data_IF_238052843094
#
_entry.id   IF_238052843094
#
_cell.length_a   1.000
_cell.length_b   1.000
_cell.length_c   1.000
_cell.angle_alpha   90.00
_cell.angle_beta   90.00
_cell.angle_gamma   90.00
#
_symmetry.space_group_name_H-M   'P 1'
#
loop_
_entity.id
_entity.type
_entity.pdbx_description
1 polymer ?
#
# COMPACT_ATOMS: atom_id res chain seq x y z
N UNK A 1 -10.36 36.21 0.33
CA UNK A 1 -9.44 34.98 -0.22
C UNK A 1 -10.33 33.74 0.30
N UNK A 2 -11.20 33.30 1.07
CA UNK A 2 -11.57 32.52 1.34
C UNK A 2 -12.42 30.91 0.35
N UNK A 3 -12.48 31.42 -1.24
CA UNK A 3 -13.53 30.58 -2.12
C UNK A 3 -12.48 29.53 -2.77
N UNK A 4 -11.23 29.67 -2.63
CA UNK A 4 -10.69 28.43 -3.01
C UNK A 4 -10.37 26.83 -2.40
N UNK A 5 -10.07 27.38 -0.91
CA UNK A 5 -10.08 26.01 -0.44
C UNK A 5 -11.61 25.17 -0.29
N UNK A 6 -12.92 25.07 -0.35
CA UNK A 6 -14.26 24.82 -0.55
C UNK A 6 -14.32 23.73 -1.70
N UNK A 7 -13.50 24.56 -2.83
CA UNK A 7 -14.01 23.87 -4.25
C UNK A 7 -12.67 22.55 -4.24
N UNK A 8 -11.61 22.60 -4.02
CA UNK A 8 -10.77 21.64 -3.72
C UNK A 8 -11.68 20.43 -2.74
N UNK A 9 -12.34 20.96 -1.95
CA UNK A 9 -12.79 19.66 -0.86
C UNK A 9 -14.37 19.08 -1.92
N UNK A 10 -14.61 19.98 -2.47
CA UNK A 10 -16.13 18.99 -3.14
C UNK A 10 -15.44 18.09 -4.55
N UNK A 11 -14.55 18.42 -5.53
CA UNK A 11 -13.47 17.63 -6.08
C UNK A 11 -13.27 16.63 -5.62
N UNK A 12 -11.98 16.31 -4.76
CA UNK A 12 -11.80 14.87 -4.16
C UNK A 12 -12.87 14.55 -3.50
N UNK A 13 -14.16 14.78 -3.13
CA UNK A 13 -14.98 13.48 -2.50
C UNK A 13 -15.93 13.55 -3.54
N UNK A 14 -16.11 13.71 -5.03
CA UNK A 14 -16.65 13.23 -5.94
C UNK A 14 -15.75 12.17 -6.56
N UNK A 15 -14.52 12.35 -6.89
CA UNK A 15 -13.68 11.52 -7.45
C UNK A 15 -13.56 10.03 -6.53
N UNK A 16 -13.90 10.50 -5.03
CA UNK A 16 -13.73 9.31 -3.96
C UNK A 16 -14.78 8.16 -4.00
N UNK A 17 -16.33 9.25 -4.11
CA UNK A 17 -17.30 8.10 -4.49
C UNK A 17 -17.48 8.11 -5.78
N UNK A 18 -16.99 8.00 -6.87
CA UNK A 18 -16.77 7.89 -8.03
C UNK A 18 -15.95 6.42 -7.97
N UNK A 19 -14.63 6.05 -7.58
CA UNK A 19 -13.93 5.34 -7.41
C UNK A 19 -14.52 3.86 -5.95
N UNK A 20 -15.25 4.52 -5.43
CA UNK A 20 -16.47 3.30 -4.38
C UNK A 20 -17.11 3.16 -5.18
N UNK A 21 -18.08 3.61 -5.82
CA UNK A 21 -19.06 3.00 -6.90
C UNK A 21 -18.25 1.79 -8.01
N UNK A 22 -17.45 2.48 -8.19
CA UNK A 22 -16.23 1.27 -9.30
C UNK A 22 -15.83 0.34 -8.68
N UNK A 23 -15.24 0.19 -7.52
CA UNK A 23 -14.68 -1.09 -7.18
C UNK A 23 -15.91 -1.63 -6.03
N UNK A 24 -17.18 -1.44 -5.96
CA UNK A 24 -18.13 -2.23 -5.60
C UNK A 24 -18.72 -2.65 -6.82
N UNK A 25 -18.97 -2.28 -8.24
CA UNK A 25 -19.17 -2.85 -9.71
C UNK A 25 -18.46 -3.56 -10.05
N UNK A 26 -17.31 -3.61 -10.05
CA UNK A 26 -16.07 -4.71 -10.53
C UNK A 26 -15.44 -5.60 -9.48
N UNK A 27 -16.40 -5.73 -8.75
CA UNK A 27 -15.85 -6.55 -7.24
C UNK A 27 -14.64 -6.48 -6.77
N UNK A 28 -14.14 -5.06 -6.73
CA UNK A 28 -12.98 -5.03 -6.04
C UNK A 28 -13.46 -4.71 -4.67
N UNK A 29 -12.48 -4.95 -3.68
CA UNK A 29 -12.28 -5.11 -2.06
C UNK A 29 -12.49 -3.27 -1.63
N UNK A 30 -11.79 -2.20 -2.27
CA UNK A 30 -12.03 -1.38 -1.94
C UNK A 30 -11.59 0.13 -3.11
N UNK A 31 -11.47 1.02 -2.76
CA UNK A 31 -11.37 2.23 -3.96
C UNK A 31 -9.97 2.52 -3.96
N UNK A 32 -9.10 2.13 -2.98
CA UNK A 32 -7.52 1.48 -2.99
C UNK A 32 -6.70 1.26 -3.92
N UNK A 33 -7.94 0.10 -4.42
CA UNK A 33 -7.37 -0.37 -5.66
C UNK A 33 -6.43 0.65 -6.63
N UNK A 34 -7.88 1.45 -6.76
CA UNK A 34 -7.05 2.51 -8.21
C UNK A 34 -6.24 3.28 -8.45
N UNK A 35 -5.88 3.19 -6.90
CA UNK A 35 -4.72 4.24 -6.43
C UNK A 35 -3.39 3.51 -6.64
N UNK A 36 -3.29 2.17 -6.83
CA UNK A 36 -2.21 1.72 -6.77
C UNK A 36 -2.49 1.23 -8.31
N UNK A 37 -3.32 0.95 -9.32
CA UNK A 37 -3.26 1.26 -10.21
C UNK A 37 -2.90 2.01 -11.51
N UNK A 38 -2.93 3.43 -10.53
CA UNK A 38 -2.89 4.66 -11.14
C UNK A 38 -1.28 4.78 -11.12
N UNK A 39 0.11 4.55 -9.98
CA UNK A 39 0.60 4.52 -9.86
C UNK A 39 1.70 3.37 -10.52
N UNK A 40 1.18 2.44 -10.86
CA UNK A 40 1.74 1.43 -11.27
C UNK A 40 1.40 1.57 -13.10
N UNK A 41 0.58 1.98 -13.79
CA UNK A 41 0.45 2.75 -14.81
C UNK A 41 1.19 3.60 -15.23
N UNK A 42 1.60 4.55 -13.94
CA UNK A 42 2.83 5.29 -14.60
C UNK A 42 3.72 5.05 -14.67
N UNK A 43 4.40 3.97 -13.43
CA UNK A 43 5.66 3.56 -12.81
C UNK A 43 6.28 2.22 -13.58
N UNK A 44 5.40 1.33 -14.05
CA UNK A 44 5.20 0.19 -14.26
C UNK A 44 6.13 -0.93 -13.55
N UNK A 45 5.79 -0.65 -12.37
CA UNK A 45 6.75 -1.30 -11.37
C UNK A 45 6.52 -3.04 -11.12
N UNK A 46 5.21 -3.08 -10.88
CA UNK A 46 4.35 -4.83 -10.94
C UNK A 46 4.28 -5.32 -12.47
N UNK A 47 5.35 -6.31 -12.38
CA UNK A 47 5.50 -7.19 -13.71
C UNK A 47 5.15 -8.49 -13.81
N UNK A 48 4.95 -9.13 -15.00
CA UNK A 48 4.19 -10.34 -14.49
C UNK A 48 5.66 -11.74 -14.08
N UNK A 49 5.11 -12.07 -12.98
CA UNK A 49 6.22 -13.08 -12.59
C UNK A 49 7.46 -12.71 -11.25
N UNK A 50 6.41 -10.98 -11.07
CA UNK A 50 7.41 -10.60 -9.47
C UNK A 50 7.15 -11.14 -8.51
N UNK A 51 7.56 -10.89 -7.61
CA UNK A 51 7.05 -11.34 -6.95
C UNK A 51 6.99 -9.67 -5.59
N UNK A 52 5.50 -9.87 -4.76
CA UNK A 52 4.96 -8.74 -4.18
C UNK A 52 4.99 -8.77 -2.98
N UNK A 53 5.54 -7.72 -1.84
CA UNK A 53 5.21 -7.94 -0.62
C UNK A 53 3.75 -6.51 -0.11
N UNK A 54 2.82 -6.80 0.13
CA UNK A 54 1.71 -5.67 0.50
C UNK A 54 1.69 -5.68 1.97
N UNK A 55 1.83 -4.87 2.64
CA UNK A 55 2.21 -4.55 4.00
C UNK A 55 0.88 -2.71 4.40
N UNK A 56 0.06 -3.93 5.54
CA UNK A 56 -1.41 -3.14 5.55
C UNK A 56 -2.62 -3.98 4.11
N UNK A 57 -2.42 -5.56 4.41
CA UNK A 57 -3.14 -5.42 3.24
C UNK A 57 -4.59 -5.69 3.30
N UNK A 58 -5.29 -5.91 4.66
CA UNK A 58 -6.56 -5.85 4.50
C UNK A 58 -7.10 -4.14 4.17
N UNK A 59 -8.37 -4.35 3.64
CA UNK A 59 -8.92 -5.82 3.19
C UNK A 59 -8.58 -6.64 2.06
N UNK A 60 -7.57 -6.21 1.13
CA UNK A 60 -7.59 -7.40 -0.31
C UNK A 60 -7.09 -6.21 -1.26
N UNK A 61 -7.82 -5.22 -1.29
CA UNK A 61 -7.34 -4.10 -2.55
C UNK A 61 -6.75 -4.32 -3.11
N UNK A 62 -5.22 -3.99 -2.77
CA UNK A 62 -3.75 -3.95 -3.24
C UNK A 62 -3.40 -5.65 -3.75
N UNK A 63 -3.45 -6.39 -2.99
CA UNK A 63 -3.35 -7.60 -2.99
C UNK A 63 -4.37 -8.00 -4.28
N UNK A 64 -5.59 -7.77 -4.50
CA UNK A 64 -6.17 -7.78 -5.47
C UNK A 64 -5.51 -7.19 -7.09
N UNK A 65 -5.53 -6.38 -6.93
CA UNK A 65 -4.06 -5.48 -8.16
C UNK A 65 -2.94 -6.30 -8.17
N UNK A 66 -2.01 -6.30 -7.20
CA UNK A 66 -0.95 -7.27 -7.78
C UNK A 66 -1.11 -8.66 -8.09
N UNK A 67 -1.57 -9.15 -7.61
CA UNK A 67 -1.73 -10.68 -7.98
C UNK A 67 -2.45 -10.38 -9.34
N UNK A 68 -3.50 -10.04 -9.89
CA UNK A 68 -3.69 -9.71 -11.12
C UNK A 68 -2.55 -9.01 -12.31
N UNK A 69 -1.68 -8.15 -11.89
CA UNK A 69 -0.55 -8.02 -12.23
C UNK A 69 0.80 -8.57 -12.53
N UNK A 70 0.76 -9.46 -11.42
CA UNK A 70 1.97 -10.37 -11.41
C UNK A 70 1.41 -12.08 -12.10
N UNK A 71 0.62 -11.81 -12.24
CA UNK A 71 0.07 -13.16 -12.98
C UNK A 71 0.44 -14.30 -12.14
N UNK A 72 0.16 -15.93 -12.91
CA UNK A 72 0.32 -17.13 -12.50
C UNK A 72 2.00 -17.52 -11.71
N UNK A 73 2.82 -16.82 -12.70
CA UNK A 73 3.83 -17.23 -12.17
C UNK A 73 4.84 -16.01 -11.01
N UNK A 74 4.27 -14.99 -10.51
CA UNK A 74 4.06 -14.31 -9.62
C UNK A 74 3.53 -14.37 -8.14
N UNK A 75 4.28 -14.13 -7.00
CA UNK A 75 3.15 -14.30 -6.00
C UNK A 75 3.32 -12.92 -5.27
N UNK A 76 2.47 -12.57 -4.47
CA UNK A 76 1.83 -11.48 -3.59
C UNK A 76 2.36 -12.18 -2.14
N UNK A 77 2.64 -11.74 -1.47
CA UNK A 77 2.19 -12.74 0.13
C UNK A 77 2.00 -10.70 1.24
N UNK A 78 1.24 -10.83 1.32
CA UNK A 78 0.03 -9.51 2.93
C UNK A 78 0.61 -9.58 4.32
N UNK A 79 0.83 -8.78 4.49
CA UNK A 79 0.62 -8.96 6.34
C UNK A 79 -0.47 -7.64 6.50
N UNK A 80 -1.31 -7.82 7.44
CA UNK A 80 -1.96 -6.74 8.24
C UNK A 80 -2.61 -7.23 9.13
N UNK A 81 -2.90 -6.66 10.42
CA UNK A 81 -3.32 -6.76 11.89
C UNK A 81 -4.79 -7.36 11.88
N UNK A 82 -5.27 -7.23 10.86
CA UNK A 82 -6.99 -7.82 10.36
C UNK A 82 -6.44 -8.59 9.02
N UNK A 83 -7.55 -9.94 9.29
CA UNK A 83 -7.62 -10.66 8.55
C UNK A 83 -8.27 -10.29 7.25
N UNK A 84 -7.96 -10.61 5.82
CA UNK A 84 -8.55 -10.33 4.45
C UNK A 84 -9.54 -11.45 4.63
N UNK A 85 -10.43 -10.59 4.41
CA UNK A 85 -12.08 -11.30 4.11
C UNK A 85 -12.57 -11.49 2.57
N UNK A 86 -11.73 -10.59 1.74
CA UNK A 86 -12.03 -10.65 0.22
C UNK A 86 -11.03 -12.27 -0.33
N UNK A 87 -11.64 -13.09 -0.75
CA UNK A 87 -10.84 -14.42 -1.78
C UNK A 87 -9.87 -13.72 -2.65
N UNK A 88 -8.67 -14.19 -1.92
CA UNK A 88 -7.65 -14.02 -2.54
C UNK A 88 -7.52 -14.75 -4.17
N UNK A 89 -6.60 -14.63 -5.14
CA UNK A 89 -6.15 -16.06 -6.00
C UNK A 89 -5.28 -16.59 -5.59
N UNK A 90 -4.92 -17.97 -6.28
CA UNK A 90 -3.63 -18.72 -5.64
C UNK A 90 -2.27 -18.34 -5.87
N UNK A 91 -2.09 -17.61 -6.74
CA UNK A 91 -0.96 -16.66 -6.14
C UNK A 91 -0.50 -15.70 -5.26
N UNK A 92 -1.81 -15.20 -4.19
CA UNK A 92 -1.33 -14.36 -3.09
C UNK A 92 -1.78 -14.85 -1.74
N UNK A 93 -1.43 -14.65 -1.12
CA UNK A 93 -1.51 -15.50 0.41
C UNK A 93 -1.34 -13.95 1.40
N UNK A 94 -2.40 -13.60 2.58
CA UNK A 94 -2.19 -12.92 3.50
C UNK A 94 -2.30 -13.47 4.42
N UNK A 95 -1.43 -12.67 5.68
CA UNK A 95 -1.53 -13.10 6.85
C UNK A 95 -1.57 -12.28 7.76
N UNK A 96 -2.03 -13.10 9.04
CA UNK A 96 -2.48 -11.92 10.21
C UNK A 96 -0.77 -11.66 11.25
N UNK A 97 -0.64 -10.17 11.43
CA UNK A 97 0.22 -10.24 11.95
C UNK A 97 1.15 -8.79 12.25
N UNK A 98 1.95 -8.32 13.00
CA UNK A 98 1.89 -6.87 13.59
C UNK A 98 3.56 -7.21 12.43
N UNK A 99 3.39 -6.10 11.67
CA UNK A 99 4.59 -5.60 11.17
C UNK A 99 6.17 -5.69 11.97
N UNK A 100 5.91 -5.34 12.83
CA UNK A 100 6.95 -4.42 13.73
C UNK A 100 7.68 -6.37 14.87
N UNK A 101 6.43 -6.87 14.90
CA UNK A 101 6.80 -8.48 15.42
C UNK A 101 6.96 -9.40 14.10
N UNK A 102 6.99 -9.42 13.12
CA UNK A 102 7.41 -10.45 12.16
C UNK A 102 8.83 -10.73 12.69
N UNK A 103 8.51 -12.03 12.35
CA UNK A 103 9.96 -12.48 11.95
C UNK A 103 10.91 -12.80 10.29
N UNK A 104 11.76 -11.91 10.35
CA UNK A 104 12.21 -11.89 8.67
C UNK A 104 12.83 -12.86 7.84
N UNK A 105 12.69 -13.95 8.51
CA UNK A 105 12.75 -15.39 8.03
C UNK A 105 11.43 -15.78 7.21
N UNK A 106 10.07 -15.14 8.29
CA UNK A 106 9.05 -16.00 7.71
C UNK A 106 8.85 -15.12 6.27
N UNK A 107 9.47 -14.20 6.05
CA UNK A 107 9.21 -13.44 4.48
C UNK A 107 9.64 -14.52 3.27
N UNK A 108 10.54 -15.23 3.65
CA UNK A 108 10.84 -16.24 2.60
C UNK A 108 11.31 -15.71 1.61
N UNK A 109 12.53 -14.66 1.36
CA UNK A 109 13.21 -14.09 0.49
C UNK A 109 13.08 -12.98 -0.01
N UNK A 110 13.63 -12.61 -1.08
CA UNK A 110 13.88 -11.00 -1.63
C UNK A 110 12.15 -11.27 -2.59
N UNK A 111 11.52 -9.68 -2.25
CA UNK A 111 10.72 -9.23 -3.14
C UNK A 111 11.21 -8.21 -4.62
N UNK A 112 10.37 -8.15 -5.65
CA UNK A 112 10.70 -7.20 -6.55
C UNK A 112 9.94 -6.10 -6.34
N UNK A 113 9.07 -5.62 -5.32
CA UNK A 113 8.20 -4.88 -5.37
C UNK A 113 7.75 -4.81 -3.74
N UNK A 114 7.59 -4.07 -2.94
CA UNK A 114 7.29 -3.44 -1.41
C UNK A 114 6.29 -2.82 -1.80
N UNK A 115 4.62 -3.11 -1.39
CA UNK A 115 3.91 -1.78 -1.12
C UNK A 115 3.36 -1.74 -0.12
N UNK A 116 3.12 -0.43 0.36
CA UNK A 116 2.36 -0.37 1.68
C UNK A 116 1.35 0.76 1.92
N UNK A 117 -0.16 0.26 2.02
CA UNK A 117 -1.22 1.23 2.70
C UNK A 117 -1.56 1.44 4.04
N UNK A 118 -0.64 1.33 4.71
CA UNK A 118 -0.65 1.15 6.31
C UNK A 118 -1.45 2.55 6.71
N UNK A 119 -2.04 2.77 7.54
CA UNK A 119 -2.45 4.06 8.52
C UNK A 119 -2.48 3.93 10.04
N UNK A 120 -2.15 4.58 10.26
CA UNK A 120 -2.50 4.25 11.78
C UNK A 120 -3.87 4.68 12.16
N UNK A 121 -3.99 4.43 13.56
CA UNK A 121 -5.32 4.66 13.87
C UNK A 121 -5.32 6.08 14.48
N UNK A 122 -5.99 7.05 13.51
CA UNK A 122 -6.03 8.31 13.42
C UNK A 122 -6.51 8.61 15.07
N UNK A 123 -5.86 9.84 15.45
CA UNK A 123 -6.76 10.20 16.96
C UNK A 123 -7.30 11.34 17.05
N UNK A 124 -7.40 12.32 15.62
CA UNK A 124 -7.94 13.64 15.42
C UNK A 124 -6.83 14.84 15.19
N UNK A 125 -5.47 14.48 15.87
CA UNK A 125 -4.01 15.60 15.83
C UNK A 125 -3.39 15.23 14.96
N UNK A 126 -3.46 15.75 13.88
CA UNK A 126 -2.59 16.18 12.58
C UNK A 126 -0.98 15.65 12.98
N UNK A 127 -0.34 16.40 13.92
CA UNK A 127 0.81 16.23 14.23
C UNK A 127 0.95 14.94 14.40
N UNK A 128 0.37 14.07 15.24
CA UNK A 128 0.38 13.05 16.16
C UNK A 128 0.17 11.61 14.86
N UNK A 129 -1.00 12.13 13.97
CA UNK A 129 -1.02 10.90 13.25
C UNK A 129 -0.19 11.11 12.13
N UNK A 130 0.64 12.20 11.54
CA UNK A 130 1.42 12.05 10.58
C UNK A 130 2.66 11.39 11.43
N UNK A 131 3.14 12.03 12.30
CA UNK A 131 4.69 10.92 13.10
C UNK A 131 4.24 9.60 12.69
N UNK A 132 3.00 9.05 13.29
CA UNK A 132 2.93 7.24 13.34
C UNK A 132 2.67 6.84 12.11
N UNK A 133 1.95 7.95 10.89
CA UNK A 133 2.41 7.29 9.94
C UNK A 133 3.68 7.49 8.79
N UNK A 134 4.67 8.68 9.00
CA UNK A 134 6.04 8.64 9.29
C UNK A 134 6.38 6.80 9.59
N UNK A 135 6.30 6.98 10.70
CA UNK A 135 7.04 5.54 11.35
C UNK A 135 6.54 4.14 11.01
N UNK A 136 5.18 4.10 10.43
CA UNK A 136 4.88 2.77 9.65
C UNK A 136 5.50 2.95 8.06
N UNK A 137 5.51 3.79 7.40
CA UNK A 137 6.50 3.49 6.18
C UNK A 137 8.33 3.73 6.79
N UNK A 138 8.94 4.40 7.61
CA UNK A 138 10.26 4.04 8.07
C UNK A 138 10.13 2.68 8.24
N UNK A 139 9.10 1.94 9.36
CA UNK A 139 9.17 0.56 9.27
C UNK A 139 9.14 -0.34 7.77
N UNK A 140 8.25 0.12 7.12
CA UNK A 140 8.38 -1.01 5.66
C UNK A 140 9.38 -0.47 4.70
N UNK A 141 10.53 0.44 4.99
CA UNK A 141 11.64 0.94 4.49
C UNK A 141 12.59 -0.27 5.21
N UNK A 142 12.81 -0.28 6.62
CA UNK A 142 13.40 -1.31 7.47
C UNK A 142 13.33 -2.55 6.48
N UNK A 143 12.07 -2.72 6.43
CA UNK A 143 12.03 -4.08 5.55
C UNK A 143 12.51 -4.09 4.26
N UNK A 144 12.72 -2.91 3.71
CA UNK A 144 12.60 -2.88 2.34
C UNK A 144 14.24 -3.16 2.04
N UNK A 145 15.37 -2.47 2.91
CA UNK A 145 16.98 -2.67 3.29
C UNK A 145 17.08 -4.02 3.33
N UNK A 146 16.51 -5.09 4.00
CA UNK A 146 16.87 -6.17 3.98
C UNK A 146 16.07 -7.19 2.77
N UNK A 147 15.02 -7.15 2.09
CA UNK A 147 14.12 -8.04 1.76
C UNK A 147 14.06 -7.70 -0.22
N UNK A 148 14.46 -6.03 -0.23
CA UNK A 148 13.85 -5.51 -1.55
C UNK A 148 15.01 -5.79 -2.32
N UNK A 149 15.01 -6.37 -3.88
CA UNK A 149 15.87 -6.62 -4.64
C UNK A 149 16.43 -5.49 -5.12
N UNK A 150 18.05 -5.74 -5.11
CA UNK A 150 18.42 -4.91 -6.46
C UNK A 150 17.71 -4.70 -7.38
N UNK A 151 17.11 -2.84 -7.52
CA UNK A 151 16.36 -2.31 -8.76
C UNK A 151 14.95 -2.93 -8.38
N UNK A 152 14.67 -3.34 -7.10
CA UNK A 152 13.03 -3.12 -7.00
C UNK A 152 12.44 -1.50 -6.77
N UNK A 153 11.40 -1.81 -6.50
CA UNK A 153 10.71 -0.84 -6.15
C UNK A 153 9.39 -0.76 -4.81
N UNK A 154 9.57 0.40 -4.00
CA UNK A 154 8.66 0.84 -2.83
C UNK A 154 7.54 1.91 -2.88
N UNK A 155 6.60 1.12 -2.74
CA UNK A 155 5.00 2.87 -2.55
C UNK A 155 4.73 2.45 -1.58
N UNK A 156 4.91 3.01 -0.61
CA UNK A 156 4.28 3.78 0.40
C UNK A 156 3.20 4.69 0.48
N UNK A 157 2.08 4.92 1.23
CA UNK A 157 1.41 5.83 2.31
C UNK A 157 1.55 6.27 2.91
N UNK A 158 1.70 7.58 2.77
CA UNK A 158 2.27 8.75 4.11
C UNK A 158 0.72 9.94 4.14
N UNK A 159 0.93 10.03 5.52
CA UNK A 159 0.17 10.91 5.22
C UNK A 159 0.89 12.38 5.41
N UNK A 160 0.15 13.65 5.00
CA UNK A 160 0.77 14.61 4.58
C UNK A 160 1.15 15.49 5.89
N UNK A 161 2.45 15.93 6.24
CA UNK A 161 2.87 16.22 7.00
C UNK A 161 5.25 16.41 6.44
N UNK A 162 5.77 17.09 7.68
CA UNK A 162 7.11 17.43 8.15
C UNK A 162 7.97 16.21 7.82
N UNK A 163 7.67 15.07 7.78
CA UNK A 163 8.87 13.91 7.81
C UNK A 163 9.06 13.65 6.18
N UNK A 164 7.94 13.88 5.34
CA UNK A 164 8.10 13.59 3.63
C UNK A 164 9.34 13.87 2.99
N UNK A 165 10.05 14.51 3.43
CA UNK A 165 11.43 15.03 2.76
C UNK A 165 12.73 14.02 3.15
N UNK A 166 12.41 13.85 4.62
CA UNK A 166 13.70 12.67 5.03
C UNK A 166 13.32 11.40 4.34
N UNK A 167 12.03 11.06 4.14
CA UNK A 167 11.51 9.78 3.73
C UNK A 167 11.34 9.63 2.56
N UNK A 168 11.49 10.69 1.69
CA UNK A 168 12.00 10.99 0.02
C UNK A 168 13.21 10.19 0.19
N UNK A 169 14.36 11.33 0.86
CA UNK A 169 15.65 11.27 1.01
C UNK A 169 16.39 10.03 0.97
N UNK A 170 15.35 8.91 2.23
CA UNK A 170 16.16 7.66 2.39
C UNK A 170 15.57 6.30 1.28
N UNK A 171 14.72 7.08 0.44
CA UNK A 171 13.86 6.20 -0.93
C UNK A 171 14.75 6.34 -2.18
N UNK A 172 15.59 6.68 -1.91
CA UNK A 172 16.90 7.42 -3.23
C UNK A 172 18.39 6.27 -2.93
#
# INVERSE_FOLDING_TARGET
MAKSHQRKSGRNKRAQDHFARRAKREGNAARSYYKLEEIDKKSNIIRPGTRVLDLGCSPGSWMQYTSRRVGDKGQVLGYDLKPVETTLPANAEARVGDIYEISLEELGGLFHVIVSDMAPSTTGNRATDHLRSAALVERALDIADNFLKTGGAVVAKLLEGGEIEALVKRMR
#
